data_IF_377080153186
#
_entry.id   IF_377080153186
#
_cell.length_a   1.000
_cell.length_b   1.000
_cell.length_c   1.000
_cell.angle_alpha   90.00
_cell.angle_beta   90.00
_cell.angle_gamma   90.00
#
_symmetry.space_group_name_H-M   'P 1'
#
loop_
_entity.id
_entity.type
_entity.pdbx_description
1 polymer ?
#
# COMPACT_ATOMS: atom_id res chain seq x y z
N UNK A 1 -16.32 10.32 31.98
CA UNK A 1 -14.78 9.68 31.84
C UNK A 1 -14.18 9.79 30.40
N UNK A 2 -12.98 9.98 30.24
CA UNK A 2 -12.80 10.38 28.98
C UNK A 2 -11.73 9.42 28.24
N UNK A 3 -12.19 8.46 27.96
CA UNK A 3 -11.31 6.92 27.03
C UNK A 3 -10.77 7.69 26.27
N UNK A 4 -8.99 7.45 26.38
CA UNK A 4 -7.65 7.61 25.25
C UNK A 4 -7.86 6.07 24.67
N UNK A 5 -8.30 6.41 23.22
CA UNK A 5 -8.12 4.76 22.44
C UNK A 5 -7.30 5.66 21.13
N UNK A 6 -5.76 5.07 21.49
CA UNK A 6 -4.76 5.33 20.37
C UNK A 6 -5.20 4.66 19.20
N UNK A 7 -4.81 5.47 18.33
CA UNK A 7 -5.21 4.15 16.86
C UNK A 7 -3.60 4.36 16.01
N UNK A 8 -3.01 5.42 16.57
CA UNK A 8 -1.10 5.23 15.87
C UNK A 8 -0.94 3.85 16.13
N UNK A 9 -0.16 3.03 14.87
CA UNK A 9 0.65 2.28 15.32
C UNK A 9 2.09 2.65 14.75
N UNK A 10 3.03 2.44 15.59
CA UNK A 10 4.68 2.45 14.87
C UNK A 10 4.75 0.99 13.99
N UNK A 11 4.96 1.34 12.61
CA UNK A 11 5.54 0.03 12.18
C UNK A 11 6.66 0.51 11.28
N UNK A 12 7.45 -0.55 12.01
CA UNK A 12 8.77 -0.57 11.66
C UNK A 12 9.10 -1.79 10.37
N UNK A 13 10.11 -1.07 9.44
CA UNK A 13 10.07 -1.96 8.39
C UNK A 13 11.99 -1.98 8.06
N UNK A 14 12.30 -2.83 7.34
CA UNK A 14 14.11 -2.64 6.62
C UNK A 14 13.71 -1.49 5.49
N UNK A 15 14.09 -0.90 5.54
CA UNK A 15 14.78 0.13 4.12
C UNK A 15 15.07 -0.34 2.69
N UNK A 16 15.64 -1.57 3.27
CA UNK A 16 17.11 -2.33 2.05
C UNK A 16 15.99 -3.48 1.22
N UNK A 17 14.69 -3.49 1.41
CA UNK A 17 14.07 -4.69 1.20
C UNK A 17 13.38 -4.07 -0.19
N UNK A 18 13.14 -2.88 -0.14
CA UNK A 18 12.45 -2.15 -1.31
C UNK A 18 12.87 -0.75 -1.49
N UNK A 19 13.13 -0.11 -2.98
CA UNK A 19 13.26 1.45 -3.01
C UNK A 19 12.52 2.47 -2.43
N UNK A 20 11.23 2.15 -2.55
CA UNK A 20 10.16 2.60 -2.19
C UNK A 20 9.52 2.00 -0.95
N UNK A 21 8.98 2.88 -0.29
CA UNK A 21 7.87 2.61 1.42
C UNK A 21 6.65 1.84 0.49
N UNK A 22 5.98 2.58 -0.88
CA UNK A 22 5.13 1.86 -1.56
C UNK A 22 4.87 0.22 -1.70
N UNK A 23 6.49 0.07 -1.94
CA UNK A 23 6.84 -1.70 -2.44
C UNK A 23 7.08 -2.43 -1.22
N UNK A 24 7.36 -1.79 0.03
CA UNK A 24 7.17 -2.42 1.27
C UNK A 24 6.16 -3.48 1.55
N UNK A 25 6.41 -4.68 2.51
CA UNK A 25 5.35 -5.68 2.57
C UNK A 25 4.75 -4.92 3.58
N UNK A 26 5.43 -4.35 4.47
CA UNK A 26 4.40 -3.46 5.60
C UNK A 26 3.00 -2.28 4.66
N UNK A 27 3.64 -1.77 3.62
CA UNK A 27 2.40 -1.38 3.22
C UNK A 27 1.70 -1.97 2.39
N UNK A 28 2.28 -2.75 1.69
CA UNK A 28 1.42 -3.36 0.92
C UNK A 28 0.29 -4.82 1.19
N UNK A 29 0.80 -5.27 2.31
CA UNK A 29 0.33 -6.48 3.06
C UNK A 29 -0.89 -5.48 4.21
N UNK A 30 -0.20 -4.87 5.20
CA UNK A 30 -0.76 -4.34 6.30
C UNK A 30 -1.38 -2.96 6.22
N UNK A 31 -1.18 -2.29 4.62
CA UNK A 31 -2.19 -1.15 4.25
C UNK A 31 -3.81 -1.10 4.61
N UNK A 32 -4.39 -2.01 3.94
CA UNK A 32 -5.87 -2.36 3.89
C UNK A 32 -6.16 -2.76 5.09
N UNK A 33 -5.53 -3.68 5.76
CA UNK A 33 -5.44 -4.35 7.39
C UNK A 33 -5.85 -3.87 8.33
N UNK A 34 -4.93 -2.44 8.68
CA UNK A 34 -4.92 -1.45 9.46
C UNK A 34 -5.85 -0.20 8.88
N UNK A 35 -6.21 -0.01 7.91
CA UNK A 35 -7.57 0.84 7.55
C UNK A 35 -8.75 0.21 8.10
N UNK A 36 -8.94 -1.05 7.98
CA UNK A 36 -10.14 -1.71 8.38
C UNK A 36 -9.91 -1.51 9.89
N UNK A 37 -8.85 -1.75 10.77
CA UNK A 37 -8.93 -1.77 12.22
C UNK A 37 -9.10 -0.04 12.40
N UNK A 38 -9.12 0.51 11.59
CA UNK A 38 -8.92 2.31 12.22
C UNK A 38 -8.03 2.20 12.53
N UNK A 39 -6.81 1.87 12.31
CA UNK A 39 -5.49 2.08 13.25
C UNK A 39 -4.55 2.79 11.73
N UNK A 40 -3.80 4.11 12.25
CA UNK A 40 -3.06 4.93 11.47
C UNK A 40 -1.20 4.55 11.17
N UNK A 41 -1.11 3.71 10.65
CA UNK A 41 0.42 3.77 10.17
C UNK A 41 1.60 4.66 10.42
N UNK A 42 2.61 4.80 11.51
CA UNK A 42 3.66 5.71 11.13
C UNK A 42 4.73 4.66 11.07
N UNK A 43 4.92 4.47 9.61
CA UNK A 43 6.31 3.84 9.52
C UNK A 43 7.50 4.82 9.16
N UNK A 44 8.43 3.71 9.94
CA UNK A 44 9.70 4.55 10.85
C UNK A 44 10.55 3.05 10.45
N UNK A 45 12.07 3.54 9.47
CA UNK A 45 12.77 2.44 9.57
C UNK A 45 13.71 2.09 10.47
N UNK A 46 14.07 0.52 10.65
CA UNK A 46 14.52 0.50 11.47
C UNK A 46 15.58 0.80 11.90
N UNK A 47 16.67 1.54 10.92
CA UNK A 47 17.87 2.09 10.86
C UNK A 47 18.08 3.55 11.02
N UNK A 48 16.50 4.46 11.25
CA UNK A 48 16.51 5.41 11.67
C UNK A 48 16.24 5.62 13.59
N UNK A 49 16.44 7.10 13.58
CA UNK A 49 15.97 7.87 15.06
C UNK A 49 14.54 7.04 15.72
N UNK A 50 14.87 5.84 16.26
CA UNK A 50 13.68 5.28 16.79
C UNK A 50 12.96 6.38 17.64
N UNK A 51 12.23 5.79 17.92
CA UNK A 51 11.62 7.43 19.03
C UNK A 51 12.18 7.37 20.56
N UNK A 52 12.68 8.06 21.34
CA UNK A 52 12.54 8.43 22.70
C UNK A 52 11.91 8.20 23.87
N UNK A 53 10.89 8.90 23.44
CA UNK A 53 9.37 9.71 23.95
C UNK A 53 8.93 8.23 24.66
N UNK A 54 7.61 8.39 25.68
CA UNK A 54 7.10 7.43 26.52
C UNK A 54 5.78 7.04 25.00
N UNK A 55 5.41 5.68 24.42
CA UNK A 55 4.79 5.86 23.47
C UNK A 55 3.18 5.30 24.39
N UNK A 56 3.05 5.56 25.70
CA UNK A 56 1.85 4.89 26.53
C UNK A 56 0.82 5.66 26.57
N UNK A 57 -0.14 5.96 25.70
CA UNK A 57 -1.72 6.13 25.49
C UNK A 57 -1.17 6.75 23.75
N UNK A 58 -0.06 7.24 23.43
CA UNK A 58 0.09 7.68 22.04
C UNK A 58 -0.12 6.61 21.08
N UNK A 59 0.24 5.31 21.50
CA UNK A 59 0.41 4.28 20.01
C UNK A 59 -0.78 2.93 20.63
N UNK A 60 -1.23 2.38 19.64
CA UNK A 60 -2.04 1.43 19.85
C UNK A 60 -1.02 -0.02 20.14
N UNK A 61 0.24 0.32 19.68
CA UNK A 61 0.90 -0.84 19.56
C UNK A 61 2.01 -0.34 18.53
N UNK A 62 3.28 -1.96 18.25
CA UNK A 62 4.23 -1.56 17.26
C UNK A 62 4.10 -2.95 16.15
N UNK A 63 4.10 -2.60 15.07
CA UNK A 63 4.21 -3.56 14.15
C UNK A 63 5.51 -3.73 13.86
N UNK A 64 6.07 -4.72 13.56
CA UNK A 64 7.26 -4.78 12.56
C UNK A 64 6.95 -6.12 11.40
N UNK A 65 7.56 -6.00 10.66
CA UNK A 65 7.68 -6.84 9.23
C UNK A 65 9.17 -6.36 8.53
N UNK A 66 10.33 -7.48 9.00
CA UNK A 66 10.92 -7.62 8.54
C UNK A 66 11.13 -9.31 7.96
N UNK A 67 12.08 -9.02 6.64
CA UNK A 67 12.30 -9.97 6.04
C UNK A 67 13.89 -10.67 6.39
N UNK A 68 14.38 -10.21 7.15
CA UNK A 68 15.49 -11.08 7.31
C UNK A 68 16.23 -10.62 8.49
N UNK A 69 16.77 -11.70 9.42
CA UNK A 69 17.34 -11.90 10.57
C UNK A 69 19.13 -10.98 10.59
N UNK A 70 19.46 -10.62 9.22
CA UNK A 70 20.88 -10.04 9.51
C UNK A 70 20.67 -8.37 9.70
N UNK A 71 19.72 -7.79 10.64
CA UNK A 71 20.14 -6.48 10.85
C UNK A 71 21.54 -6.22 11.25
N UNK A 72 22.12 -4.97 10.96
CA UNK A 72 23.46 -4.53 11.11
C UNK A 72 23.84 -4.62 12.59
N UNK A 73 25.11 -5.33 12.95
CA UNK A 73 25.28 -5.51 13.91
C UNK A 73 25.13 -4.19 15.61
N UNK A 74 25.23 -3.21 15.38
CA UNK A 74 25.28 -1.62 15.86
C UNK A 74 23.46 -1.36 15.90
N UNK A 75 22.39 -2.08 15.44
CA UNK A 75 21.49 -1.43 15.25
C UNK A 75 20.98 -1.45 17.13
N UNK A 76 20.05 -0.50 17.36
CA UNK A 76 19.22 0.34 18.23
C UNK A 76 18.15 -0.32 18.68
N UNK A 77 17.37 -0.87 16.96
CA UNK A 77 16.55 -1.81 17.08
C UNK A 77 15.90 -3.18 18.14
N UNK A 78 16.72 -3.97 18.84
CA UNK A 78 16.65 -4.78 19.66
C UNK A 78 16.73 -4.63 20.89
N UNK A 79 17.63 -3.66 21.05
CA UNK A 79 17.06 -3.16 23.10
C UNK A 79 16.25 -2.23 22.59
N UNK A 80 15.77 -1.38 21.67
CA UNK A 80 14.77 -0.56 21.46
C UNK A 80 13.14 -1.30 21.57
N UNK A 81 12.84 -2.33 20.99
CA UNK A 81 11.81 -3.01 20.76
C UNK A 81 11.62 -3.65 22.15
N UNK A 82 13.18 -4.17 22.88
CA UNK A 82 12.65 -4.70 24.31
C UNK A 82 12.25 -3.79 25.29
N UNK A 83 12.60 -2.75 25.24
CA UNK A 83 12.32 -1.76 26.11
C UNK A 83 10.89 -1.18 25.91
N UNK A 84 10.10 -1.03 24.82
CA UNK A 84 8.87 -1.27 24.77
C UNK A 84 7.93 -2.25 25.26
N UNK A 85 8.54 -3.31 25.08
CA UNK A 85 8.27 -4.55 25.38
C UNK A 85 7.54 -4.86 27.31
N UNK A 86 8.71 -4.42 27.65
CA UNK A 86 9.04 -3.97 29.38
C UNK A 86 8.16 -2.59 29.49
N UNK A 87 7.71 -1.97 28.80
CA UNK A 87 6.52 -1.11 28.65
C UNK A 87 5.20 -1.51 28.70
N UNK A 88 4.74 -2.64 28.23
CA UNK A 88 3.94 -2.91 27.81
C UNK A 88 2.97 -2.37 27.03
N UNK A 89 3.97 -2.03 25.95
CA UNK A 89 3.57 -1.38 24.28
C UNK A 89 3.00 -3.26 23.43
N UNK A 90 1.85 -3.26 23.49
CA UNK A 90 1.57 -4.58 22.50
C UNK A 90 2.35 -4.36 21.28
N UNK A 91 2.64 -5.97 20.79
CA UNK A 91 3.62 -5.72 19.67
C UNK A 91 3.62 -7.15 18.62
N UNK A 92 3.33 -6.79 17.16
CA UNK A 92 2.85 -7.92 16.46
C UNK A 92 4.15 -8.00 15.70
N UNK A 93 5.03 -9.05 15.16
CA UNK A 93 5.77 -9.57 14.45
C UNK A 93 5.54 -10.39 13.11
N UNK A 94 5.61 -9.96 12.16
CA UNK A 94 6.19 -10.71 11.35
C UNK A 94 7.06 -10.93 10.40
N UNK A 95 7.05 -12.40 9.59
CA UNK A 95 8.12 -12.46 8.81
C UNK A 95 9.36 -13.21 10.07
N UNK A 96 10.31 -12.53 10.22
CA UNK A 96 11.61 -12.36 11.00
C UNK A 96 11.24 -11.57 12.12
N UNK A 97 12.08 -11.34 13.27
CA UNK A 97 12.41 -10.72 13.99
C UNK A 97 13.59 -9.85 14.16
N UNK A 98 14.10 -10.02 12.77
CA UNK A 98 15.14 -9.05 12.47
C UNK A 98 16.35 -8.56 13.22
N UNK A 99 16.62 -9.92 14.18
CA UNK A 99 17.90 -9.57 14.47
C UNK A 99 18.34 -11.13 14.35
N UNK A 100 19.36 -11.33 14.78
CA UNK A 100 20.54 -12.81 14.37
C UNK A 100 19.84 -13.45 16.12
N UNK A 101 19.45 -14.69 16.33
CA UNK A 101 19.07 -15.58 17.08
C UNK A 101 19.77 -15.70 18.39
N UNK A 102 21.26 -15.30 18.34
CA UNK A 102 21.88 -15.23 19.24
C UNK A 102 21.84 -14.02 20.03
N UNK A 103 20.98 -13.06 19.71
CA UNK A 103 21.03 -11.58 20.20
C UNK A 103 20.33 -11.00 21.24
N UNK A 104 20.11 -12.09 22.21
CA UNK A 104 19.44 -12.01 23.48
C UNK A 104 17.81 -11.96 23.42
N UNK A 105 17.54 -11.11 22.25
CA UNK A 105 16.20 -10.62 21.85
C UNK A 105 15.05 -11.72 22.18
N UNK A 106 15.20 -13.08 21.48
CA UNK A 106 14.44 -14.02 21.70
C UNK A 106 13.82 -14.78 23.01
N UNK A 107 15.00 -14.71 24.03
CA UNK A 107 14.99 -15.44 25.25
C UNK A 107 14.55 -14.08 26.38
N UNK A 108 14.08 -12.61 25.96
CA UNK A 108 13.49 -12.00 26.57
C UNK A 108 12.48 -11.90 26.11
N UNK A 109 11.68 -12.58 25.16
CA UNK A 109 10.73 -12.69 24.50
C UNK A 109 9.82 -14.01 24.99
N UNK A 110 10.81 -14.74 26.05
CA UNK A 110 10.29 -15.84 26.34
C UNK A 110 10.28 -16.96 25.16
N UNK A 111 11.26 -16.82 24.50
CA UNK A 111 11.35 -17.97 23.38
C UNK A 111 12.78 -18.65 22.79
N UNK A 112 12.63 -19.75 22.53
CA UNK A 112 14.13 -20.29 22.60
C UNK A 112 13.99 -20.94 21.33
N UNK A 113 15.64 -20.72 20.59
CA UNK A 113 15.97 -21.13 18.96
C UNK A 113 16.24 -22.30 19.21
N UNK A 114 16.30 -23.33 18.94
CA UNK A 114 16.38 -25.00 18.29
C UNK A 114 15.94 -25.41 17.33
N UNK A 115 17.83 -25.36 16.77
CA UNK A 115 17.67 -25.95 14.99
C UNK A 115 17.09 -26.89 14.86
N UNK A 116 16.42 -26.93 13.78
CA UNK A 116 16.38 -28.26 13.08
C UNK A 116 17.27 -28.83 12.07
N UNK A 117 17.26 -30.09 12.64
CA UNK A 117 18.27 -30.75 12.34
C UNK A 117 17.78 -31.59 10.66
N UNK A 118 18.59 -31.21 9.69
CA UNK A 118 18.10 -31.28 7.97
C UNK A 118 17.75 -32.53 7.63
N UNK A 119 17.65 -33.86 8.38
CA UNK A 119 17.46 -34.83 8.02
C UNK A 119 16.32 -35.17 8.47
N UNK A 120 15.44 -34.15 9.42
CA UNK A 120 14.05 -34.16 10.20
C UNK A 120 13.10 -34.15 9.31
N UNK A 121 11.69 -34.86 9.21
CA UNK A 121 10.85 -34.40 8.75
C UNK A 121 9.83 -33.37 9.76
N UNK A 122 8.62 -32.69 9.03
CA UNK A 122 7.84 -31.92 10.20
C UNK A 122 6.74 -32.16 10.01
N UNK A 123 5.84 -32.53 11.07
CA UNK A 123 4.28 -33.05 11.23
C UNK A 123 3.59 -31.61 11.71
N UNK A 124 2.43 -31.14 11.16
CA UNK A 124 1.76 -30.31 11.55
C UNK A 124 0.97 -30.76 13.02
N UNK A 125 0.86 -30.71 14.06
CA UNK A 125 0.46 -31.12 15.25
C UNK A 125 -0.98 -30.31 15.46
N UNK A 126 -0.52 -28.74 15.19
CA UNK A 126 -2.11 -27.78 15.47
C UNK A 126 -2.18 -27.11 14.88
N UNK A 127 -2.93 -26.14 14.75
CA UNK A 127 -3.11 -24.89 14.47
C UNK A 127 -4.04 -24.34 15.05
N UNK A 128 -4.50 -23.06 14.86
CA UNK A 128 -5.72 -22.00 15.42
C UNK A 128 -6.47 -21.83 14.44
N UNK A 129 -7.78 -21.12 14.27
CA UNK A 129 -8.70 -21.19 13.04
C UNK A 129 -8.30 -19.86 12.50
N UNK A 130 -6.97 -18.66 12.81
CA UNK A 130 -6.73 -17.79 12.23
C UNK A 130 -5.93 -18.38 10.81
N UNK A 131 -5.21 -19.02 11.19
CA UNK A 131 -4.05 -19.88 9.90
C UNK A 131 -5.20 -20.54 9.14
N UNK A 132 -4.71 -20.95 8.14
CA UNK A 132 -5.04 -21.44 6.94
C UNK A 132 -5.94 -20.03 6.12
N UNK A 133 -5.87 -19.15 6.05
CA UNK A 133 -7.09 -18.54 5.73
C UNK A 133 -7.17 -18.52 4.61
N UNK A 134 -5.96 -17.79 3.30
CA UNK A 134 -6.14 -17.88 1.50
C UNK A 134 -5.78 -19.32 1.41
N UNK A 135 -4.24 -19.49 2.05
CA UNK A 135 -3.28 -20.50 2.09
C UNK A 135 -3.17 -21.48 3.08
N UNK A 136 -3.59 -22.90 2.80
CA UNK A 136 -3.18 -23.76 4.07
C UNK A 136 -1.34 -24.06 4.74
N UNK A 137 -2.31 -23.98 5.98
CA UNK A 137 -0.66 -24.63 6.56
C UNK A 137 -0.45 -25.60 6.38
N UNK A 138 1.00 -25.32 5.96
CA UNK A 138 1.93 -26.86 5.34
C UNK A 138 3.40 -27.34 6.13
N UNK A 139 3.41 -28.37 6.65
CA UNK A 139 4.54 -28.37 7.87
C UNK A 139 5.71 -28.55 6.52
N UNK A 140 6.48 -27.37 6.72
CA UNK A 140 7.53 -27.59 5.83
C UNK A 140 9.42 -27.66 6.96
N UNK A 141 10.11 -28.44 6.23
CA UNK A 141 11.69 -28.11 6.99
C UNK A 141 12.45 -27.34 6.42
N UNK A 142 12.56 -26.09 5.04
CA UNK A 142 12.60 -25.50 4.53
C UNK A 142 12.23 -23.83 4.89
N UNK A 143 13.46 -22.81 5.08
CA UNK A 143 12.56 -21.53 5.62
C UNK A 143 12.28 -21.32 6.62
N UNK A 144 11.76 -22.43 7.90
CA UNK A 144 11.33 -22.27 9.15
C UNK A 144 12.57 -21.15 9.63
N UNK A 145 12.17 -20.72 10.85
CA UNK A 145 12.79 -20.25 12.11
C UNK A 145 12.13 -21.19 13.14
N UNK A 146 13.39 -21.79 13.37
CA UNK A 146 12.99 -22.55 14.19
C UNK A 146 13.04 -21.97 16.26
N UNK A 147 11.97 -21.86 16.11
CA UNK A 147 11.71 -21.45 17.22
C UNK A 147 10.53 -21.68 18.34
N UNK A 148 11.15 -21.61 19.60
CA UNK A 148 9.72 -22.61 20.75
C UNK A 148 9.29 -21.58 21.67
N UNK A 149 8.12 -22.01 22.18
CA UNK A 149 7.75 -21.15 23.27
C UNK A 149 8.58 -21.79 24.38
N UNK A 150 8.93 -20.91 25.47
CA UNK A 150 8.98 -21.27 26.64
C UNK A 150 8.78 -20.74 28.09
N UNK A 151 7.28 -20.64 27.40
CA UNK A 151 6.08 -20.04 28.79
C UNK A 151 5.13 -20.68 28.53
N UNK A 152 4.75 -20.90 29.30
CA UNK A 152 3.17 -21.48 29.29
C UNK A 152 1.82 -20.59 28.80
N UNK A 153 1.97 -19.60 29.31
CA UNK A 153 0.93 -18.32 29.48
C UNK A 153 0.99 -18.01 27.38
N UNK A 154 1.78 -18.71 26.81
CA UNK A 154 1.65 -18.19 25.27
C UNK A 154 0.78 -19.15 24.36
N UNK A 155 0.13 -18.80 23.53
CA UNK A 155 -0.86 -19.43 22.86
C UNK A 155 -0.23 -19.88 21.51
N UNK A 156 0.09 -21.09 21.11
CA UNK A 156 0.62 -21.26 19.80
C UNK A 156 -0.35 -21.06 18.73
N UNK A 157 -0.04 -20.92 17.70
CA UNK A 157 -1.38 -20.45 16.56
C UNK A 157 -0.96 -21.85 15.64
N UNK A 158 0.38 -22.20 15.63
CA UNK A 158 1.04 -23.11 14.44
C UNK A 158 2.05 -23.95 15.54
N UNK A 159 1.69 -25.42 15.55
CA UNK A 159 2.33 -26.29 16.42
C UNK A 159 3.05 -27.13 15.59
N UNK A 160 3.95 -27.52 14.92
CA UNK A 160 5.10 -28.18 14.49
C UNK A 160 5.95 -29.49 15.32
N UNK A 161 6.08 -30.63 14.82
CA UNK A 161 7.18 -31.42 15.24
C UNK A 161 7.47 -32.24 14.17
N UNK A 162 8.68 -33.09 14.87
CA UNK A 162 8.97 -34.14 14.35
C UNK A 162 8.10 -35.38 14.26
N UNK A 163 8.71 -36.19 13.42
CA UNK A 163 7.92 -37.87 13.41
C UNK A 163 8.05 -38.53 15.01
N UNK A 164 8.83 -38.00 15.66
CA UNK A 164 9.35 -38.73 16.87
C UNK A 164 8.56 -38.24 18.46
N UNK A 165 8.16 -36.89 17.42
CA UNK A 165 7.87 -36.31 18.60
C UNK A 165 8.35 -35.59 19.75
N UNK A 166 9.15 -35.69 19.81
CA UNK A 166 10.29 -35.09 20.39
C UNK A 166 10.92 -33.68 20.87
N UNK A 167 10.14 -32.74 19.59
CA UNK A 167 10.68 -31.18 19.50
C UNK A 167 9.46 -31.07 18.65
N UNK A 168 8.97 -30.00 19.55
CA UNK A 168 7.68 -28.74 18.78
C UNK A 168 8.67 -27.16 18.80
N UNK A 169 8.14 -27.02 17.58
CA UNK A 169 8.15 -25.54 17.07
C UNK A 169 6.91 -24.55 16.78
N UNK A 170 7.12 -23.48 17.38
CA UNK A 170 6.26 -22.93 17.18
C UNK A 170 6.07 -21.33 16.33
N UNK A 171 5.92 -21.47 15.22
CA UNK A 171 6.48 -20.17 13.96
C UNK A 171 5.34 -19.29 14.73
N UNK A 172 3.98 -19.62 14.95
CA UNK A 172 3.04 -18.49 15.10
C UNK A 172 2.89 -18.50 16.48
N UNK A 173 2.72 -17.54 17.00
CA UNK A 173 2.00 -17.54 18.72
C UNK A 173 1.28 -16.16 18.90
N UNK A 174 0.48 -16.66 19.96
CA UNK A 174 0.27 -15.09 20.62
C UNK A 174 0.86 -15.59 22.17
N UNK A 175 1.17 -14.35 22.71
CA UNK A 175 2.39 -13.85 23.80
C UNK A 175 1.56 -12.66 24.86
N UNK A 176 1.97 -12.70 25.80
CA UNK A 176 2.00 -11.60 27.03
C UNK A 176 2.48 -10.34 26.60
N UNK A 177 3.78 -10.20 25.83
CA UNK A 177 3.78 -9.34 24.84
C UNK A 177 2.98 -8.54 23.72
N UNK A 178 2.60 -9.25 23.24
CA UNK A 178 1.41 -9.36 21.93
C UNK A 178 1.48 -10.64 20.99
N UNK A 179 2.15 -10.69 19.48
CA UNK A 179 2.22 -11.88 19.01
C UNK A 179 2.98 -12.44 17.86
N UNK A 180 3.46 -12.76 17.31
CA UNK A 180 4.24 -13.14 16.21
C UNK A 180 3.76 -14.32 15.19
N UNK A 181 3.68 -13.78 14.10
CA UNK A 181 4.07 -14.97 12.81
C UNK A 181 5.57 -14.96 11.64
N UNK A 182 6.05 -16.15 11.52
CA UNK A 182 6.83 -16.23 10.97
C UNK A 182 7.47 -16.62 9.55
N UNK A 183 7.62 -16.04 8.59
CA UNK A 183 8.22 -16.74 7.29
C UNK A 183 8.65 -18.50 7.67
N UNK A 184 7.60 -19.70 6.51
CA UNK A 184 6.71 -19.07 5.82
C UNK A 184 5.45 -18.52 5.84
N UNK A 185 5.04 -18.55 7.33
CA UNK A 185 3.65 -19.46 7.75
C UNK A 185 2.59 -17.61 8.30
N UNK A 186 3.15 -16.70 7.47
CA UNK A 186 2.55 -15.32 7.18
C UNK A 186 1.88 -15.23 5.77
N UNK A 187 2.55 -14.75 4.80
CA UNK A 187 2.21 -15.22 3.18
C UNK A 187 3.03 -16.24 2.41
N UNK A 188 1.96 -16.89 1.50
CA UNK A 188 2.96 -17.74 0.28
C UNK A 188 2.55 -16.95 -1.01
N UNK A 189 3.86 -17.45 -1.32
CA UNK A 189 4.03 -17.05 -2.76
C UNK A 189 3.54 -18.22 -3.81
N UNK A 190 3.03 -17.78 -4.84
CA UNK A 190 2.83 -18.82 -5.31
C UNK A 190 3.54 -18.96 -6.57
N UNK A 191 3.94 -20.24 -6.99
CA UNK A 191 5.32 -20.95 -7.66
C UNK A 191 5.39 -19.82 -9.43
N UNK A 192 3.89 -19.56 -10.08
CA UNK A 192 3.43 -19.17 -11.43
C UNK A 192 3.66 -17.82 -11.33
N UNK A 193 4.87 -17.05 -12.52
CA UNK A 193 4.30 -15.81 -13.20
C UNK A 193 2.89 -15.33 -12.86
N UNK A 194 3.40 -14.47 -12.00
CA UNK A 194 1.88 -13.83 -11.86
C UNK A 194 0.77 -14.18 -10.74
N UNK A 195 1.07 -15.52 -10.38
CA UNK A 195 -0.30 -16.09 -9.58
C UNK A 195 0.18 -15.34 -8.22
N UNK A 196 0.89 -14.55 -7.87
CA UNK A 196 0.48 -13.59 -6.97
C UNK A 196 0.76 -14.20 -5.62
N UNK A 197 0.48 -13.29 -4.20
CA UNK A 197 0.16 -13.60 -2.91
C UNK A 197 -0.58 -14.91 -2.16
N UNK A 198 -0.87 -15.10 -1.22
CA UNK A 198 -1.75 -15.64 -0.84
C UNK A 198 -1.72 -15.56 0.96
N UNK A 199 -2.67 -15.45 1.64
CA UNK A 199 -2.31 -14.89 3.17
C UNK A 199 -2.21 -16.56 3.80
N UNK A 200 -1.39 -16.66 4.54
CA UNK A 200 -1.57 -17.76 5.05
C UNK A 200 -1.84 -17.82 6.82
N UNK A 201 -2.02 -16.62 7.43
CA UNK A 201 -2.75 -16.25 8.69
C UNK A 201 -3.42 -14.99 8.49
N UNK A 202 -4.92 -14.94 9.36
CA UNK A 202 -5.74 -13.87 9.03
C UNK A 202 -5.20 -12.46 9.47
N UNK A 203 -4.81 -11.59 8.60
CA UNK A 203 -4.15 -10.21 9.44
C UNK A 203 -5.54 -9.75 10.20
N UNK A 204 -6.22 -9.51 10.26
CA UNK A 204 -7.21 -8.87 11.19
C UNK A 204 -7.28 -9.49 12.58
N UNK A 205 -7.40 -10.94 12.31
CA UNK A 205 -7.95 -11.69 13.42
C UNK A 205 -6.25 -11.74 14.09
N UNK A 206 -5.34 -12.08 13.85
CA UNK A 206 -3.44 -11.79 14.63
C UNK A 206 -3.34 -10.52 14.90
N UNK A 207 -3.77 -9.54 13.93
CA UNK A 207 -3.45 -7.51 14.33
C UNK A 207 -4.25 -7.42 15.53
N UNK A 208 -5.39 -7.67 16.01
CA UNK A 208 -6.83 -7.59 16.91
C UNK A 208 -5.84 -7.98 18.13
N UNK A 209 -5.18 -9.20 18.13
CA UNK A 209 -5.36 -10.21 19.32
C UNK A 209 -3.81 -9.94 19.65
N UNK A 210 -2.76 -9.49 18.51
CA UNK A 210 -1.57 -9.48 19.25
C UNK A 210 -1.13 -7.74 19.52
N UNK A 211 -2.23 -7.01 19.08
CA UNK A 211 -2.15 -5.25 19.64
C UNK A 211 -2.95 -5.26 20.75
N UNK A 212 -3.72 -6.91 21.12
CA UNK A 212 -4.41 -6.41 22.20
C UNK A 212 -5.64 -5.41 22.09
N UNK A 213 -6.27 -5.09 20.93
CA UNK A 213 -7.09 -4.04 20.36
C UNK A 213 -9.04 -4.00 20.84
N UNK A 214 -9.28 -3.49 22.11
CA UNK A 214 -10.56 -3.94 21.95
C UNK A 214 -11.29 -4.04 20.86
N UNK A 215 -12.34 -5.37 20.48
CA UNK A 215 -13.28 -5.19 19.39
C UNK A 215 -14.55 -4.59 19.37
N UNK A 216 -14.74 -3.93 20.64
CA UNK A 216 -16.20 -2.96 20.26
C UNK A 216 -15.35 -1.57 20.40
N UNK A 217 -14.23 -1.28 19.73
CA UNK A 217 -13.90 -0.12 19.66
C UNK A 217 -14.77 0.50 18.57
N UNK A 218 -15.02 2.03 18.29
CA UNK A 218 -15.34 2.59 17.50
C UNK A 218 -14.05 3.06 16.28
N UNK A 219 -14.59 2.06 14.92
CA UNK A 219 -13.46 2.67 13.72
C UNK A 219 -14.56 3.61 12.91
N UNK A 220 -13.50 4.52 12.47
CA UNK A 220 -14.23 5.54 11.68
C UNK A 220 -14.55 5.10 10.01
N UNK A 221 -15.82 5.13 9.82
CA UNK A 221 -16.55 4.48 8.56
C UNK A 221 -15.89 5.48 7.42
N UNK A 222 -15.06 5.07 6.62
CA UNK A 222 -15.00 6.03 5.29
C UNK A 222 -15.54 5.71 4.20
N UNK A 223 -16.14 5.01 4.06
CA UNK A 223 -17.55 5.07 2.58
C UNK A 223 -18.63 5.36 3.47
N UNK A 224 -18.98 5.89 4.93
CA UNK A 224 -20.41 6.46 5.00
C UNK A 224 -20.15 7.89 5.86
N UNK A 225 -21.11 8.62 5.74
CA UNK A 225 -21.09 9.55 6.08
C UNK A 225 -22.74 10.09 6.40
N UNK A 226 -23.23 10.88 7.70
CA UNK A 226 -24.41 10.60 7.96
C UNK A 226 -25.72 9.81 7.87
N UNK A 227 -25.10 8.31 7.79
CA UNK A 227 -25.49 7.46 7.96
C UNK A 227 -25.85 6.95 6.45
N UNK A 228 -25.51 7.51 5.36
CA UNK A 228 -26.05 6.66 4.22
C UNK A 228 -24.43 7.06 2.97
N UNK A 229 -24.16 5.55 2.25
CA UNK A 229 -23.03 5.38 1.69
C UNK A 229 -22.51 6.55 0.61
N UNK A 230 -21.05 7.05 0.78
CA UNK A 230 -20.69 8.01 -0.43
C UNK A 230 -20.44 7.54 -1.25
N UNK A 231 -20.46 7.75 -2.83
CA UNK A 231 -20.57 7.16 -3.85
C UNK A 231 -19.32 8.69 -4.39
N UNK A 232 -18.22 8.11 -4.78
CA UNK A 232 -17.24 8.71 -5.62
C UNK A 232 -17.21 8.03 -6.96
N UNK A 233 -16.95 8.96 -8.38
CA UNK A 233 -16.86 9.05 -9.55
C UNK A 233 -15.75 9.70 -10.10
N UNK A 234 -14.53 9.33 -10.16
CA UNK A 234 -13.69 9.31 -11.15
C UNK A 234 -13.49 8.66 -12.49
N UNK A 235 -12.79 9.64 -13.51
CA UNK A 235 -12.23 8.84 -14.85
C UNK A 235 -11.10 9.33 -15.44
N UNK A 236 -10.13 9.03 -15.28
CA UNK A 236 -8.89 9.37 -15.78
C UNK A 236 -8.90 9.50 -17.56
N UNK A 237 -7.45 10.30 -17.06
CA UNK A 237 -7.75 10.66 -18.40
C UNK A 237 -6.73 9.74 -19.68
N UNK A 238 -7.20 8.80 -19.50
CA UNK A 238 -6.34 7.29 -20.10
C UNK A 238 -7.38 7.48 -21.64
N UNK A 239 -6.48 6.81 -22.59
CA UNK A 239 -7.43 6.76 -23.88
C UNK A 239 -8.71 7.41 -24.39
N UNK A 240 -8.71 8.68 -23.61
CA UNK A 240 -9.63 9.71 -24.33
C UNK A 240 -9.40 10.04 -25.61
N UNK A 241 -8.33 10.06 -26.19
CA UNK A 241 -7.80 10.78 -27.49
C UNK A 241 -8.49 9.00 -28.60
N UNK A 242 -8.18 7.87 -28.07
CA UNK A 242 -8.27 6.64 -28.71
C UNK A 242 -9.71 6.74 -29.87
N UNK A 243 -9.31 5.64 -30.66
CA UNK A 243 -10.52 5.89 -31.28
C UNK A 243 -11.54 4.37 -30.19
N UNK A 244 -12.95 4.24 -30.27
CA UNK A 244 -13.49 3.68 -29.97
C UNK A 244 -13.80 2.39 -30.98
N UNK A 245 -14.27 1.04 -30.42
CA UNK A 245 -14.51 0.44 -31.64
C UNK A 245 -16.23 0.01 -32.03
N UNK A 246 -16.15 1.21 -32.84
CA UNK A 246 -17.77 1.03 -32.63
C UNK A 246 -17.73 1.46 -34.66
N UNK A 247 -18.82 1.46 -35.27
CA UNK A 247 -18.91 1.48 -37.09
C UNK A 247 -18.61 2.65 -37.59
N UNK A 248 -18.79 4.01 -36.11
CA UNK A 248 -18.60 5.37 -36.89
C UNK A 248 -16.84 6.25 -36.28
N UNK A 249 -16.23 4.74 -35.55
CA UNK A 249 -15.03 4.98 -35.35
C UNK A 249 -14.88 6.42 -34.18
N UNK A 250 -15.43 6.93 -33.27
CA UNK A 250 -15.61 8.13 -32.11
C UNK A 250 -14.38 8.69 -31.40
N UNK A 251 -14.37 8.98 -30.95
CA UNK A 251 -12.99 9.02 -30.07
C UNK A 251 -13.81 8.89 -28.44
N UNK A 252 -12.84 7.85 -27.98
CA UNK A 252 -13.69 7.42 -26.58
C UNK A 252 -14.24 8.69 -25.55
N UNK A 253 -13.21 9.87 -25.81
CA UNK A 253 -13.97 11.13 -24.87
C UNK A 253 -15.40 11.63 -25.74
N UNK A 254 -15.70 11.57 -27.15
CA UNK A 254 -16.88 11.54 -27.57
C UNK A 254 -18.39 10.75 -26.95
N UNK A 255 -17.93 9.65 -26.99
CA UNK A 255 -18.45 8.54 -26.36
C UNK A 255 -18.64 8.34 -24.77
N UNK A 256 -18.09 9.24 -24.09
CA UNK A 256 -18.33 9.59 -23.12
C UNK A 256 -19.12 10.72 -22.60
N UNK A 257 -19.14 11.53 -23.65
CA UNK A 257 -19.87 12.57 -23.40
C UNK A 257 -21.45 12.47 -24.05
N UNK A 258 -20.96 11.67 -24.90
CA UNK A 258 -22.60 11.62 -25.42
C UNK A 258 -23.79 10.16 -25.11
N UNK A 259 -22.78 9.08 -24.41
CA UNK A 259 -23.44 7.93 -23.65
C UNK A 259 -23.17 8.17 -22.32
N UNK A 260 -22.85 8.46 -21.65
CA UNK A 260 -22.62 8.70 -20.06
C UNK A 260 -23.02 10.00 -19.66
N UNK A 261 -22.23 10.90 -19.83
CA UNK A 261 -22.00 12.33 -19.36
C UNK A 261 -23.46 13.18 -19.51
N UNK A 262 -24.18 13.45 -20.40
CA UNK A 262 -25.46 13.67 -21.09
C UNK A 262 -26.53 12.93 -20.39
N UNK A 263 -26.19 11.45 -20.21
CA UNK A 263 -27.00 10.42 -20.02
C UNK A 263 -27.41 10.70 -18.43
N UNK A 264 -26.46 10.63 -17.94
CA UNK A 264 -26.23 10.23 -15.99
C UNK A 264 -25.84 11.29 -15.54
N UNK A 265 -26.44 12.01 -14.63
CA UNK A 265 -26.23 13.55 -14.29
C UNK A 265 -25.21 12.97 -13.05
N UNK A 266 -24.49 12.16 -12.56
CA UNK A 266 -23.87 11.94 -11.36
C UNK A 266 -22.75 12.40 -11.39
N UNK A 267 -22.48 13.62 -9.98
CA UNK A 267 -21.17 14.40 -9.87
C UNK A 267 -20.09 12.83 -9.99
N UNK A 268 -19.56 13.73 -10.86
CA UNK A 268 -18.28 12.88 -11.46
C UNK A 268 -17.15 13.55 -11.72
N UNK A 269 -16.10 13.44 -11.33
CA UNK A 269 -14.31 13.98 -11.45
C UNK A 269 -14.16 13.79 -12.69
N UNK A 270 -13.70 14.51 -13.67
CA UNK A 270 -13.30 14.07 -15.03
C UNK A 270 -11.37 14.46 -14.86
N UNK A 271 -10.36 13.81 -15.21
CA UNK A 271 -9.29 14.24 -15.96
C UNK A 271 -9.02 14.39 -17.32
N UNK A 272 -7.77 14.77 -18.00
CA UNK A 272 -7.45 14.60 -19.11
C UNK A 272 -5.88 14.48 -19.40
N UNK A 273 -5.54 13.91 -20.01
CA UNK A 273 -4.19 14.17 -20.01
C UNK A 273 -3.63 15.26 -21.17
N UNK A 274 -3.01 16.27 -20.80
CA UNK A 274 -2.51 17.48 -21.85
C UNK A 274 -1.80 17.00 -22.83
N UNK A 275 -1.05 16.26 -22.85
CA UNK A 275 0.01 15.72 -23.70
C UNK A 275 -0.83 15.28 -24.59
N UNK A 276 -1.93 14.88 -24.89
CA UNK A 276 -2.59 13.78 -25.45
C UNK A 276 -4.02 14.56 -26.13
N UNK A 277 -4.16 15.50 -25.41
CA UNK A 277 -5.64 16.50 -25.84
C UNK A 277 -4.94 17.58 -26.63
N UNK A 278 -3.64 18.18 -25.89
CA UNK A 278 -3.29 19.89 -26.60
C UNK A 278 -2.52 19.91 -27.48
N UNK A 279 -2.37 20.83 -28.36
CA UNK A 279 -1.77 20.99 -29.17
C UNK A 279 0.14 21.05 -29.34
N UNK A 280 0.85 20.88 -28.52
CA UNK A 280 2.05 20.78 -27.72
C UNK A 280 2.12 19.17 -27.78
N UNK A 281 1.35 18.32 -27.73
CA UNK A 281 1.44 16.86 -27.02
C UNK A 281 1.55 16.27 -28.11
N UNK A 282 1.13 14.85 -28.15
CA UNK A 282 1.11 13.74 -29.30
C UNK A 282 0.44 14.38 -30.58
N UNK A 283 -1.04 14.88 -30.67
CA UNK A 283 -1.43 14.96 -31.63
C UNK A 283 -2.14 16.00 -31.96
N UNK A 284 -0.95 16.88 -32.30
CA UNK A 284 -1.40 18.41 -32.56
C UNK A 284 -2.53 18.81 -33.65
N UNK A 285 -2.88 17.85 -34.66
CA UNK A 285 -3.90 18.27 -35.69
C UNK A 285 -5.03 17.45 -35.20
N UNK A 286 -5.12 17.18 -34.19
CA UNK A 286 -6.52 15.86 -33.04
C UNK A 286 -6.71 16.96 -32.26
N UNK A 287 -5.78 17.96 -31.45
CA UNK A 287 -6.23 19.16 -30.89
C UNK A 287 -7.39 19.41 -30.72
N UNK A 288 -7.67 20.34 -31.70
CA UNK A 288 -9.00 21.21 -31.69
C UNK A 288 -10.42 20.76 -31.49
N UNK A 289 -10.46 19.39 -32.20
CA UNK A 289 -11.41 17.85 -31.71
C UNK A 289 -11.12 17.81 -30.37
N UNK A 290 -10.37 17.26 -29.98
CA UNK A 290 -9.82 16.44 -28.47
C UNK A 290 -10.33 17.71 -27.68
N UNK A 291 -10.08 19.08 -27.76
CA UNK A 291 -10.19 19.91 -26.83
C UNK A 291 -11.82 20.45 -26.83
N UNK A 292 -12.38 20.47 -28.19
CA UNK A 292 -13.93 20.60 -28.19
C UNK A 292 -14.59 19.99 -27.00
N UNK A 293 -14.54 18.48 -27.33
CA UNK A 293 -15.16 17.51 -26.40
C UNK A 293 -14.70 17.63 -24.79
N UNK A 294 -13.49 17.89 -24.44
CA UNK A 294 -12.87 18.10 -23.17
C UNK A 294 -13.48 19.64 -22.85
N UNK A 295 -14.10 20.68 -23.51
CA UNK A 295 -14.96 21.87 -23.49
C UNK A 295 -16.33 21.41 -22.77
N UNK A 296 -17.15 20.23 -24.01
CA UNK A 296 -18.31 20.47 -23.86
C UNK A 296 -18.75 19.22 -22.60
N UNK A 297 -17.70 18.50 -22.39
CA UNK A 297 -17.90 17.72 -21.18
C UNK A 297 -17.62 18.58 -19.62
N UNK A 298 -16.64 19.14 -19.77
CA UNK A 298 -16.27 20.39 -18.74
C UNK A 298 -17.51 21.80 -18.32
N UNK A 299 -18.00 21.97 -19.26
CA UNK A 299 -18.88 22.60 -19.24
C UNK A 299 -20.31 21.79 -18.64
N UNK A 300 -20.32 20.80 -18.33
CA UNK A 300 -21.68 20.01 -17.53
C UNK A 300 -21.60 20.40 -16.38
N UNK A 301 -22.76 20.68 -15.41
CA UNK A 301 -23.01 21.40 -14.11
C UNK A 301 -22.40 19.89 -13.09
N UNK A 302 -22.56 18.77 -13.24
CA UNK A 302 -21.78 17.37 -12.89
C UNK A 302 -21.05 17.26 -12.87
N UNK A 303 -19.95 17.66 -13.69
CA UNK A 303 -18.52 17.19 -13.88
C UNK A 303 -17.53 17.75 -13.24
N UNK A 304 -16.90 17.82 -12.71
CA UNK A 304 -15.78 18.80 -11.69
C UNK A 304 -13.95 18.18 -12.43
N UNK A 305 -13.54 19.31 -12.43
CA UNK A 305 -12.20 19.34 -13.75
C UNK A 305 -11.28 18.37 -12.47
N UNK A 306 -10.91 18.04 -13.42
CA UNK A 306 -9.52 17.39 -12.95
C UNK A 306 -8.22 17.10 -13.92
N UNK A 307 -6.82 17.41 -13.07
CA UNK A 307 -5.89 17.14 -14.29
C UNK A 307 -5.10 15.80 -14.23
N UNK A 308 -4.52 15.12 -15.16
CA UNK A 308 -4.01 14.12 -15.67
C UNK A 308 -2.72 13.83 -16.29
N UNK A 309 -1.91 15.11 -15.16
CA UNK A 309 -0.43 15.66 -15.92
C UNK A 309 -0.31 15.95 -17.27
N UNK A 310 0.66 16.32 -17.60
CA UNK A 310 1.35 16.51 -19.05
C UNK A 310 1.67 15.69 -19.71
N UNK A 311 2.91 14.92 -19.41
CA UNK A 311 3.17 13.83 -20.17
C UNK A 311 2.65 12.42 -19.73
N UNK A 312 2.11 12.31 -18.79
CA UNK A 312 1.58 11.40 -18.33
C UNK A 312 2.71 10.09 -17.67
N UNK A 313 3.59 10.46 -16.65
CA UNK A 313 4.08 9.99 -16.02
C UNK A 313 4.15 8.45 -15.74
N UNK A 314 4.74 7.59 -16.18
CA UNK A 314 4.43 5.78 -15.60
C UNK A 314 5.50 5.44 -14.52
N UNK A 315 5.80 6.01 -13.98
CA UNK A 315 7.35 6.12 -13.14
C UNK A 315 8.15 7.01 -12.73
N UNK A 316 7.06 8.27 -11.66
CA UNK A 316 7.25 9.44 -11.36
C UNK A 316 9.04 9.66 -10.67
N UNK A 317 9.40 9.00 -10.09
CA UNK A 317 10.85 8.88 -9.36
C UNK A 317 12.03 8.30 -10.74
N UNK A 318 11.23 7.99 -11.81
CA UNK A 318 11.87 7.26 -12.65
C UNK A 318 12.18 8.98 -13.66
N UNK A 319 11.10 9.11 -13.89
CA UNK A 319 10.92 10.59 -14.70
C UNK A 319 11.75 11.51 -13.91
N UNK A 320 11.50 12.13 -13.31
CA UNK A 320 12.43 12.87 -12.25
C UNK A 320 13.59 12.70 -12.08
N UNK A 321 14.37 11.50 -11.79
CA UNK A 321 15.87 11.30 -11.90
C UNK A 321 16.10 10.96 -14.09
N UNK A 322 15.18 10.67 -14.47
CA UNK A 322 15.90 10.87 -16.01
C UNK A 322 15.71 12.44 -16.57
N UNK A 323 15.32 13.31 -15.83
CA UNK A 323 15.55 14.50 -16.47
C UNK A 323 16.45 15.05 -16.73
N UNK A 324 17.73 14.47 -15.60
CA UNK A 324 19.01 14.68 -15.75
C UNK A 324 20.18 13.98 -16.42
N UNK A 325 19.39 13.05 -17.59
CA UNK A 325 20.15 12.21 -18.21
C UNK A 325 18.94 12.16 -19.53
N UNK A 326 20.16 12.33 -20.69
CA UNK A 326 19.08 12.61 -21.83
C UNK A 326 19.26 11.17 -22.59
N UNK A 327 19.68 10.03 -22.31
CA UNK A 327 19.49 8.37 -22.38
C UNK A 327 18.57 8.16 -22.61
N UNK A 328 17.91 7.60 -21.65
CA UNK A 328 16.67 7.00 -20.87
C UNK A 328 15.45 7.89 -20.72
N UNK A 329 15.57 8.86 -21.07
CA UNK A 329 14.35 9.99 -20.89
C UNK A 329 12.72 9.18 -21.41
N UNK A 330 12.84 9.04 -22.15
CA UNK A 330 11.39 8.94 -23.31
C UNK A 330 10.69 7.53 -22.69
N UNK A 331 11.32 6.68 -22.20
CA UNK A 331 10.65 5.20 -21.21
C UNK A 331 9.56 5.41 -20.46
N UNK A 332 9.58 6.69 -19.63
CA UNK A 332 9.14 7.06 -18.38
C UNK A 332 8.04 7.97 -18.21
N UNK A 333 7.36 8.15 -19.87
CA UNK A 333 6.04 8.86 -19.80
C UNK A 333 6.21 9.00 -21.53
N UNK A 334 5.14 9.79 -21.68
CA UNK A 334 4.50 10.16 -23.25
C UNK A 334 5.79 10.53 -24.30
N UNK A 335 6.24 9.94 -24.95
CA UNK A 335 7.15 10.25 -25.85
C UNK A 335 6.86 11.85 -26.32
N UNK A 336 6.72 12.81 -25.79
CA UNK A 336 6.59 14.21 -26.45
C UNK A 336 7.64 14.79 -26.39
N UNK A 337 7.62 15.65 -27.78
CA UNK A 337 8.87 16.03 -28.83
C UNK A 337 9.29 17.40 -27.73
N UNK A 338 10.71 17.33 -27.63
CA UNK A 338 11.35 18.45 -26.89
C UNK A 338 11.18 18.69 -25.49
N UNK A 339 10.53 17.75 -24.99
CA UNK A 339 10.10 17.68 -23.62
C UNK A 339 10.99 17.14 -22.79
N UNK A 340 11.16 17.98 -21.45
CA UNK A 340 12.11 17.35 -20.18
C UNK A 340 10.98 17.73 -19.04
N UNK A 341 11.40 16.22 -18.42
CA UNK A 341 10.67 16.22 -17.15
C UNK A 341 10.52 17.91 -16.03
N UNK A 342 9.58 18.11 -15.89
CA UNK A 342 9.71 19.11 -14.20
C UNK A 342 8.34 18.84 -13.83
N UNK A 343 8.35 18.59 -12.28
CA UNK A 343 7.25 18.32 -11.57
C UNK A 343 6.45 19.42 -12.14
N UNK A 344 6.46 20.76 -11.54
CA UNK A 344 5.70 22.03 -12.14
C UNK A 344 4.91 21.88 -13.41
N UNK A 345 5.78 21.80 -14.33
CA UNK A 345 5.50 21.57 -16.00
C UNK A 345 4.28 20.47 -15.79
N UNK A 346 4.50 19.14 -15.08
CA UNK A 346 3.30 18.29 -14.88
C UNK A 346 2.21 18.63 -13.97
N UNK A 347 2.33 19.36 -12.88
CA UNK A 347 1.14 19.59 -12.18
C UNK A 347 0.33 20.72 -12.56
N UNK A 348 1.10 21.62 -12.26
CA UNK A 348 0.75 23.37 -12.23
C UNK A 348 0.78 23.83 -13.88
N UNK A 349 1.43 23.31 -14.49
CA UNK A 349 1.36 23.96 -16.36
C UNK A 349 0.21 22.51 -16.68
N UNK A 350 -0.20 21.94 -16.26
CA UNK A 350 -1.21 20.69 -16.86
C UNK A 350 -2.85 21.39 -16.58
N UNK A 351 -2.54 21.84 -14.91
CA UNK A 351 -3.67 22.42 -14.56
C UNK A 351 -3.85 23.81 -15.22
N UNK A 352 -2.64 25.11 -14.94
CA UNK A 352 -2.80 25.70 -15.92
C UNK A 352 -3.61 25.86 -17.46
N UNK A 353 -2.92 24.85 -18.44
CA UNK A 353 -3.73 24.77 -19.18
C UNK A 353 -5.23 24.41 -19.38
N UNK A 354 -5.74 23.02 -18.75
CA UNK A 354 -6.74 23.19 -18.30
C UNK A 354 -7.66 24.32 -18.35
N UNK A 355 -7.61 25.13 -16.79
CA UNK A 355 -8.37 26.17 -16.62
C UNK A 355 -8.14 27.50 -17.69
N UNK A 356 -7.13 27.20 -18.67
CA UNK A 356 -7.07 28.72 -19.52
C UNK A 356 -7.62 28.48 -20.91
N UNK A 357 -7.86 26.89 -21.71
CA UNK A 357 -7.91 26.63 -22.87
C UNK A 357 -9.29 25.88 -22.28
N UNK A 358 -10.04 24.68 -21.70
CA UNK A 358 -10.67 23.63 -21.44
C UNK A 358 -11.82 24.19 -20.56
N UNK A 359 -11.60 24.90 -19.66
CA UNK A 359 -12.44 24.53 -18.59
C UNK A 359 -13.77 26.43 -19.10
N UNK A 360 -14.81 26.24 -18.39
CA UNK A 360 -15.61 27.59 -18.60
C UNK A 360 -15.42 28.15 -17.42
N UNK A 361 -15.70 29.32 -17.71
CA UNK A 361 -15.31 30.58 -17.11
C UNK A 361 -15.82 30.50 -15.16
N UNK A 362 -16.92 29.69 -15.40
CA UNK A 362 -17.21 29.41 -13.54
C UNK A 362 -16.46 28.12 -12.82
N UNK A 363 -15.77 27.42 -13.32
CA UNK A 363 -15.11 26.21 -13.18
C UNK A 363 -13.49 26.61 -13.31
N UNK A 364 -12.80 25.91 -12.38
CA UNK A 364 -11.38 25.38 -12.78
C UNK A 364 -10.92 24.35 -11.97
N UNK A 365 -9.47 23.20 -12.07
CA UNK A 365 -8.97 22.51 -12.11
C UNK A 365 -9.79 22.38 -10.42
N UNK A 366 -10.05 20.96 -9.22
CA UNK A 366 -9.86 21.15 -8.04
C UNK A 366 -9.38 19.48 -7.85
N UNK A 367 -8.84 18.69 -8.15
CA UNK A 367 -8.20 17.09 -8.16
C UNK A 367 -7.34 17.16 -9.21
N UNK A 368 -5.97 17.14 -8.70
CA UNK A 368 -4.79 16.21 -9.54
C UNK A 368 -5.23 14.55 -9.47
N UNK A 369 -5.66 14.14 -10.16
CA UNK A 369 -5.67 12.19 -10.35
C UNK A 369 -4.05 12.25 -10.86
N UNK A 370 -3.47 10.57 -10.23
CA UNK A 370 -2.29 10.58 -10.27
C UNK A 370 -1.87 9.23 -11.20
N UNK A 371 -1.01 9.76 -12.16
CA UNK A 371 -0.98 8.85 -13.20
C UNK A 371 0.52 7.14 -13.07
N UNK A 372 0.30 6.64 -14.07
CA UNK A 372 1.16 5.59 -14.04
C UNK A 372 0.87 4.71 -12.91
N UNK A 373 2.35 4.36 -12.55
CA UNK A 373 2.41 3.46 -11.26
C UNK A 373 1.62 4.70 -9.87
N UNK A 374 1.32 5.53 -9.48
CA UNK A 374 0.70 6.38 -8.66
C UNK A 374 1.04 6.66 -7.54
N UNK A 375 2.85 6.47 -7.52
CA UNK A 375 3.49 6.29 -6.63
C UNK A 375 4.31 8.37 -7.02
N UNK A 376 3.93 8.91 -6.25
CA UNK A 376 4.31 10.55 -6.46
C UNK A 376 5.89 10.48 -5.91
N UNK A 377 6.42 11.37 -6.25
CA UNK A 377 7.54 12.51 -5.70
C UNK A 377 7.48 12.85 -4.44
N UNK A 378 8.19 13.72 -3.30
CA UNK A 378 7.89 14.86 -2.32
C UNK A 378 8.08 15.87 -3.29
N UNK A 379 8.76 16.46 -4.71
CA UNK A 379 8.85 17.33 -5.10
C UNK A 379 7.18 17.30 -6.36
N UNK A 380 6.91 16.16 -6.47
CA UNK A 380 5.59 16.60 -6.96
C UNK A 380 4.25 16.55 -6.44
N UNK A 381 4.66 16.03 -5.23
CA UNK A 381 3.52 16.42 -4.22
C UNK A 381 3.34 17.50 -3.92
N UNK A 382 4.55 18.17 -3.65
CA UNK A 382 4.51 19.84 -3.12
C UNK A 382 3.79 20.72 -3.97
N UNK A 383 4.08 20.19 -5.48
CA UNK A 383 3.38 21.23 -6.53
C UNK A 383 1.45 20.78 -6.56
N UNK A 384 1.30 19.72 -5.75
CA UNK A 384 -0.06 19.67 -5.95
C UNK A 384 -0.47 20.32 -4.63
N UNK A 385 0.15 20.63 -3.27
CA UNK A 385 -0.55 21.32 -2.41
C UNK A 385 -0.39 22.46 -2.97
N UNK A 386 0.83 23.32 -3.13
CA UNK A 386 0.83 24.29 -3.77
C UNK A 386 0.12 25.17 -4.44
N UNK A 387 -0.39 24.37 -5.45
CA UNK A 387 -1.44 24.58 -6.70
C UNK A 387 -2.80 24.62 -5.68
N UNK A 388 -2.92 24.06 -4.63
CA UNK A 388 -4.36 24.04 -3.56
C UNK A 388 -5.33 23.12 -4.27
N UNK A 389 -5.05 21.75 -4.79
CA UNK A 389 -5.70 20.82 -5.80
C UNK A 389 -5.40 19.82 -4.61
N UNK A 390 -6.87 19.18 -4.71
CA UNK A 390 -6.84 17.96 -3.54
C UNK A 390 -6.12 16.68 -4.95
N UNK A 391 -5.62 15.51 -4.38
CA UNK A 391 -5.11 14.15 -5.11
C UNK A 391 -5.94 12.53 -4.92
N UNK A 392 -5.57 11.96 -5.77
CA UNK A 392 -6.58 11.03 -5.72
C UNK A 392 -5.93 9.96 -6.72
N UNK A 393 -6.53 8.66 -6.68
CA UNK A 393 -5.44 7.32 -7.29
C UNK A 393 -4.56 6.84 -6.74
N UNK A 394 -4.78 5.04 -6.85
CA UNK A 394 -3.49 4.64 -6.08
C UNK A 394 -3.39 3.54 -7.17
N UNK A 395 -2.15 3.13 -7.34
CA UNK A 395 -1.85 1.72 -8.26
C UNK A 395 -2.62 0.72 -8.69
N UNK A 396 -2.07 -0.45 -9.30
CA UNK A 396 -3.18 -1.43 -9.95
C UNK A 396 -3.76 -2.26 -8.94
N UNK A 397 -5.47 -2.31 -8.35
CA UNK A 397 -6.26 -2.47 -8.07
C UNK A 397 -6.68 -3.87 -8.14
N UNK A 398 -6.68 -5.11 -8.57
CA UNK A 398 -7.16 -6.22 -8.96
C UNK A 398 -7.90 -7.12 -8.27
N UNK A 399 -9.61 -6.74 -8.07
CA UNK A 399 -10.54 -7.25 -7.39
C UNK A 399 -11.21 -7.97 -8.43
N UNK A 400 -10.42 -9.70 -8.67
CA UNK A 400 -11.28 -10.81 -9.62
C UNK A 400 -11.50 -11.75 -9.08
N UNK A 401 -12.69 -12.55 -9.34
CA UNK A 401 -12.95 -13.94 -8.80
C UNK A 401 -11.70 -15.04 -9.28
N UNK A 402 -11.10 -14.66 -10.03
CA UNK A 402 -9.87 -15.71 -10.14
C UNK A 402 -8.67 -15.32 -9.83
N UNK A 403 -8.34 -14.41 -8.83
CA UNK A 403 -7.42 -13.76 -8.10
C UNK A 403 -8.49 -13.33 -6.37
N UNK A 404 -8.65 -14.20 -6.01
CA UNK A 404 -9.46 -13.50 -4.51
C UNK A 404 -8.44 -13.55 -3.69
N UNK A 405 -7.61 -12.51 -3.60
CA UNK A 405 -7.03 -12.33 -2.96
C UNK A 405 -6.74 -11.24 -1.87
N UNK A 406 -6.45 -10.73 -0.50
CA UNK A 406 -6.42 -9.40 0.64
C UNK A 406 -5.28 -9.13 -0.11
N UNK A 407 -4.26 -9.96 -0.77
CA UNK A 407 -2.65 -9.26 -1.12
C UNK A 407 -2.51 -8.41 -2.18
N UNK A 408 -3.66 -8.05 -3.02
CA UNK A 408 -3.82 -7.11 -3.81
C UNK A 408 -4.83 -6.30 -3.83
#
# INVERSE_FOLDING_TARGET
EVEVLPRKVLVIYNPAEAPDLHYQDVVRFLGAPLAYLGLVPEYIPYNSTLPQYDLTGRYAGIISWINSDDIATNSAYPQWLTKQIQQQIPVAIFSRFGVAHDSGLLQTLGLKYQELEPTQSLQLMAQDTMMGFEFPVTARTHDIYPVSLNNKNSTPLVSLTTKSQAMQWHPAALTSWGGYALAPYVVEMLPAKDAGERWVINPLSFLTKALKLDEQRPIPDVTTENGRRLLMVHIDGDGFMSIAERPDRPFNGQVMLEDFFKRYQTPTTMSVIEGEVGKTGLYPELSPQLEKIARDIYALPWVELASHSYSHPFYWSKAEAAADNADDYEAYHLPIKNYLYSSEREIKGSIDYINQTLAPQNKQVKVFLWTGNCVSTPNALAQTVEAGVLNMNGGDTTITRSNNSWTR
#
